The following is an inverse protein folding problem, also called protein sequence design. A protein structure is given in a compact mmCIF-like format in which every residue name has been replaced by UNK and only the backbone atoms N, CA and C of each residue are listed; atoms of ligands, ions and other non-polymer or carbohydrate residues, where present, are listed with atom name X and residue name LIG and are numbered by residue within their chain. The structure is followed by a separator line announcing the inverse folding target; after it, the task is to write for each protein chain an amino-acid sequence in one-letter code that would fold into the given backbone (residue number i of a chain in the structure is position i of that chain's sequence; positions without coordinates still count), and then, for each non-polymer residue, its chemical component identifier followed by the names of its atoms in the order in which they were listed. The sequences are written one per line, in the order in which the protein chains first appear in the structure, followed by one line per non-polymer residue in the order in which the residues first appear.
data_IF_173977442008
#
_entry.id   IF_173977442008
#
_cell.length_a   1.000
_cell.length_b   1.000
_cell.length_c   1.000
_cell.angle_alpha   90.00
_cell.angle_beta   90.00
_cell.angle_gamma   90.00
#
_symmetry.space_group_name_H-M   'P 1'
#
loop_
_entity.id
_entity.type
_entity.pdbx_description
1 polymer ?
#
# COMPACT_ATOMS: atom_id res chain seq x y z
N UNK A 1 -33.86 -9.95 -6.54
CA UNK A 1 -33.39 -8.98 -6.40
C UNK A 1 -32.35 -9.18 -8.10
N UNK A 2 -32.31 -8.48 -8.81
CA UNK A 2 -31.28 -8.38 -9.84
C UNK A 2 -30.11 -7.42 -9.21
N UNK A 3 -28.96 -8.49 -9.16
CA UNK A 3 -27.75 -8.05 -9.02
C UNK A 3 -27.51 -7.07 -9.93
N UNK A 4 -27.31 -5.67 -9.56
CA UNK A 4 -26.82 -4.36 -10.10
C UNK A 4 -25.54 -4.77 -10.36
N UNK A 5 -24.88 -4.90 -11.76
CA UNK A 5 -23.38 -4.89 -12.22
C UNK A 5 -22.64 -4.16 -12.37
N UNK A 6 -21.53 -4.14 -11.48
CA UNK A 6 -20.50 -2.96 -11.77
C UNK A 6 -19.69 -3.17 -12.65
N UNK A 7 -19.70 -2.22 -14.08
CA UNK A 7 -18.86 -1.92 -14.99
C UNK A 7 -17.63 -1.15 -15.01
N UNK A 8 -16.21 -1.40 -15.51
CA UNK A 8 -15.29 -0.64 -15.42
C UNK A 8 -14.72 -0.81 -16.75
N UNK A 9 -14.32 0.41 -17.26
CA UNK A 9 -13.80 0.71 -18.73
C UNK A 9 -12.39 0.98 -18.42
N UNK A 10 -11.45 0.80 -18.93
CA UNK A 10 -10.42 1.46 -18.64
C UNK A 10 -9.88 2.64 -19.84
N UNK A 11 -9.12 3.26 -20.17
CA UNK A 11 -8.64 4.17 -20.73
C UNK A 11 -7.38 4.56 -20.88
N UNK A 12 -6.61 4.99 -21.68
CA UNK A 12 -5.33 5.70 -21.72
C UNK A 12 -5.28 6.71 -20.60
N UNK A 13 -5.69 7.45 -20.14
CA UNK A 13 -5.95 8.16 -19.18
C UNK A 13 -6.38 8.23 -17.75
N UNK A 14 -7.31 7.37 -17.49
CA UNK A 14 -8.08 7.05 -16.41
C UNK A 14 -9.02 5.61 -16.54
N UNK A 15 -10.04 5.75 -15.95
CA UNK A 15 -11.16 4.74 -16.33
C UNK A 15 -12.57 5.27 -15.58
N UNK A 16 -13.52 4.91 -16.41
CA UNK A 16 -14.78 4.64 -16.15
C UNK A 16 -15.52 3.26 -14.91
N UNK A 17 -15.62 3.80 -14.01
CA UNK A 17 -16.36 3.13 -13.35
C UNK A 17 -18.08 3.18 -13.37
N UNK A 18 -18.66 2.16 -13.55
CA UNK A 18 -20.43 2.37 -13.58
C UNK A 18 -21.16 1.04 -12.61
N UNK A 19 -21.84 1.89 -11.78
CA UNK A 19 -22.81 0.90 -10.83
C UNK A 19 -24.09 1.53 -10.55
N UNK A 20 -24.87 1.01 -11.62
CA UNK A 20 -26.45 1.17 -11.68
C UNK A 20 -26.34 2.70 -12.68
N UNK A 21 -26.70 3.23 -12.24
CA UNK A 21 -26.92 4.48 -12.77
C UNK A 21 -26.08 5.43 -12.64
N UNK A 22 -25.44 5.04 -11.11
CA UNK A 22 -24.07 5.93 -10.97
C UNK A 22 -23.02 5.89 -11.84
N UNK A 23 -22.19 6.89 -12.29
CA UNK A 23 -21.14 6.77 -13.07
C UNK A 23 -19.56 7.96 -12.57
N UNK A 24 -18.43 7.05 -12.30
CA UNK A 24 -17.97 7.80 -11.95
C UNK A 24 -16.71 7.96 -12.79
N UNK A 25 -15.85 8.86 -13.02
CA UNK A 25 -14.73 9.05 -14.19
C UNK A 25 -13.53 9.32 -13.07
N UNK A 26 -12.42 8.59 -13.46
CA UNK A 26 -11.15 8.88 -12.59
C UNK A 26 -9.77 8.85 -13.19
N UNK A 27 -9.26 10.09 -13.65
CA UNK A 27 -8.08 10.61 -14.09
C UNK A 27 -6.81 9.83 -13.69
N UNK A 28 -5.82 9.35 -14.31
CA UNK A 28 -3.96 8.65 -13.59
C UNK A 28 -3.84 10.07 -13.04
N UNK A 29 -3.72 10.74 -13.20
CA UNK A 29 -2.88 12.19 -12.63
C UNK A 29 -4.58 12.27 -11.37
N UNK A 30 -5.30 11.90 -10.99
CA UNK A 30 -5.89 11.91 -9.77
C UNK A 30 -5.17 11.06 -9.06
N UNK A 31 -4.54 9.61 -9.23
CA UNK A 31 -4.33 9.42 -8.17
C UNK A 31 -2.97 9.03 -7.65
N UNK A 32 -2.76 8.40 -6.13
CA UNK A 32 -1.99 9.06 -5.34
C UNK A 32 -1.16 7.37 -5.63
N UNK A 33 -2.12 6.62 -4.57
CA UNK A 33 -1.72 5.46 -4.50
C UNK A 33 -2.95 4.08 -4.87
N UNK A 34 -2.02 3.30 -4.96
CA UNK A 34 -2.93 1.64 -5.78
C UNK A 34 -1.97 1.12 -4.79
N UNK A 35 -3.13 0.45 -4.28
CA UNK A 35 -2.61 -1.28 -3.53
C UNK A 35 -3.74 -2.30 -3.55
N UNK A 36 -3.39 -3.37 -3.95
CA UNK A 36 -4.56 -4.08 -3.37
C UNK A 36 -4.58 -5.20 -2.23
N UNK A 37 -5.33 -5.70 -1.53
CA UNK A 37 -6.02 -6.24 -0.32
C UNK A 37 -6.40 -7.59 -0.60
N UNK A 38 -5.80 -8.48 -0.20
CA UNK A 38 -6.28 -10.03 -0.28
C UNK A 38 -7.60 -10.01 0.16
N UNK A 39 -8.72 -10.40 0.08
CA UNK A 39 -9.69 -11.06 1.29
C UNK A 39 -9.66 -13.03 0.85
N UNK A 40 -9.02 -13.44 1.93
CA UNK A 40 -9.25 -14.89 2.70
C UNK A 40 -10.14 -15.14 2.67
N UNK A 41 -11.29 -16.72 1.98
CA UNK A 41 -12.36 -17.07 2.21
C UNK A 41 -11.93 -17.98 3.24
N UNK A 42 -13.12 -18.35 3.84
CA UNK A 42 -12.78 -19.38 4.68
C UNK A 42 -12.64 -21.21 4.55
N UNK A 43 -12.32 -21.18 3.49
CA UNK A 43 -12.11 -22.52 2.96
C UNK A 43 -10.96 -22.72 1.86
N UNK A 44 -10.22 -21.44 1.28
CA UNK A 44 -8.97 -21.72 0.26
C UNK A 44 -7.72 -21.90 0.96
N UNK A 45 -7.25 -23.02 1.16
CA UNK A 45 -5.60 -23.09 1.14
C UNK A 45 -5.53 -24.10 0.05
N UNK A 46 -4.51 -23.97 -0.46
CA UNK A 46 -3.59 -24.67 -1.68
C UNK A 46 -2.40 -25.38 -0.96
N UNK A 47 -1.79 -26.06 -0.82
CA UNK A 47 -0.35 -27.29 -0.23
C UNK A 47 -0.19 -26.39 0.99
N UNK A 48 -1.04 -25.75 1.46
CA UNK A 48 -1.27 -25.47 3.16
C UNK A 48 -1.37 -24.23 3.56
N UNK A 49 -0.93 -23.52 2.12
CA UNK A 49 -0.77 -21.82 2.05
C UNK A 49 -2.58 -21.63 2.17
N UNK A 50 -2.79 -20.06 2.71
CA UNK A 50 -3.91 -19.28 2.73
C UNK A 50 -3.79 -18.33 1.24
N UNK A 51 -4.75 -19.06 0.64
CA UNK A 51 -5.28 -18.38 -0.92
C UNK A 51 -6.29 -17.69 -0.93
N UNK A 52 -5.89 -16.04 -1.25
CA UNK A 52 -7.12 -15.09 -1.18
C UNK A 52 -8.01 -15.65 -2.43
N UNK A 53 -9.20 -15.52 -1.80
CA UNK A 53 -10.55 -15.91 -2.71
C UNK A 53 -10.86 -14.54 -3.52
N UNK A 54 -10.59 -13.80 -3.29
CA UNK A 54 -10.79 -12.39 -4.14
C UNK A 54 -9.35 -10.84 -3.53
N UNK A 55 -9.75 -9.96 -4.36
CA UNK A 55 -9.12 -9.12 -4.31
C UNK A 55 -9.68 -8.01 -3.94
N UNK A 56 -9.44 -6.52 -3.07
CA UNK A 56 -10.14 -5.41 -3.68
C UNK A 56 -8.77 -4.69 -4.09
N UNK A 57 -8.92 -3.66 -5.18
CA UNK A 57 -7.92 -2.53 -5.37
C UNK A 57 -8.44 -1.42 -4.27
N UNK A 58 -7.50 -0.52 -3.81
CA UNK A 58 -7.85 0.23 -3.14
C UNK A 58 -7.11 1.91 -4.08
N UNK A 59 -8.00 2.18 -4.08
CA UNK A 59 -7.02 3.73 -5.25
C UNK A 59 -7.59 5.18 -4.18
N UNK A 60 -6.19 5.35 -3.97
CA UNK A 60 -6.43 6.98 -2.94
C UNK A 60 -6.07 7.90 -4.24
N UNK A 61 -6.87 8.74 -4.32
CA UNK A 61 -6.78 9.73 -4.81
C UNK A 61 -5.72 11.20 -4.14
N UNK A 62 -5.27 11.95 -5.00
CA UNK A 62 -5.00 13.17 -4.40
C UNK A 62 -5.14 14.16 -3.57
N UNK A 63 -6.92 14.03 -3.86
CA UNK A 63 -7.61 14.64 -2.77
C UNK A 63 -7.98 13.95 -1.34
N UNK A 64 -7.39 12.59 -1.32
CA UNK A 64 -7.31 11.82 0.21
C UNK A 64 -8.12 10.59 0.25
N UNK A 65 -9.46 10.93 -1.17
CA UNK A 65 -10.30 10.35 -1.18
C UNK A 65 -10.11 8.53 -1.57
N UNK A 66 -10.13 7.63 -0.97
CA UNK A 66 -9.93 6.08 -1.46
C UNK A 66 -11.66 5.68 -1.86
N UNK A 67 -10.93 5.14 -3.45
CA UNK A 67 -12.21 4.35 -4.31
C UNK A 67 -11.81 2.64 -4.20
N UNK A 68 -12.69 2.19 -3.66
CA UNK A 68 -12.47 0.48 -3.60
C UNK A 68 -13.26 0.07 -5.10
N UNK A 69 -12.50 -0.72 -5.54
CA UNK A 69 -12.64 -1.86 -6.74
C UNK A 69 -12.94 -3.20 -5.91
N UNK A 70 -14.33 -3.82 -5.66
CA UNK A 70 -14.24 -5.24 -5.30
C UNK A 70 -15.46 -5.70 -6.75
N UNK A 71 -15.30 -7.28 -6.67
CA UNK A 71 -16.40 -7.85 -7.87
C UNK A 71 -15.41 -7.40 -9.09
N UNK A 72 -14.31 -7.17 -9.35
CA UNK A 72 -13.74 -7.46 -10.69
C UNK A 72 -12.84 -8.48 -10.62
N UNK A 73 -12.93 -9.50 -10.08
CA UNK A 73 -11.91 -10.82 -10.30
C UNK A 73 -12.32 -11.22 -11.85
N UNK A 74 -12.99 -11.04 -12.12
CA UNK A 74 -13.02 -11.43 -13.77
C UNK A 74 -12.13 -10.76 -14.91
N UNK A 75 -12.06 -9.59 -14.32
CA UNK A 75 -10.49 -8.81 -15.26
C UNK A 75 -9.69 -9.14 -14.19
N UNK A 76 -8.91 -10.78 -14.67
CA UNK A 76 -7.47 -10.71 -14.25
C UNK A 76 -6.62 -9.43 -14.65
N UNK A 77 -5.60 -9.46 -13.44
CA UNK A 77 -4.72 -8.14 -13.44
C UNK A 77 -5.23 -7.16 -13.40
N UNK A 78 -6.31 -6.50 -13.10
CA UNK A 78 -6.95 -5.40 -13.11
C UNK A 78 -5.94 -3.98 -12.37
N UNK A 79 -5.86 -4.76 -10.73
CA UNK A 79 -5.22 -3.90 -9.84
C UNK A 79 -3.34 -3.69 -10.62
N UNK A 80 -3.07 -4.99 -11.29
CA UNK A 80 -1.50 -4.94 -12.17
C UNK A 80 -1.97 -3.80 -13.36
N UNK A 81 -2.74 -3.68 -14.36
CA UNK A 81 -2.73 -3.25 -14.90
C UNK A 81 -2.61 -1.68 -14.69
N UNK A 82 -3.47 -1.01 -14.03
CA UNK A 82 -4.04 0.37 -12.83
C UNK A 82 -2.41 0.79 -12.82
N UNK A 83 -1.72 -0.55 -11.71
CA UNK A 83 -0.14 -0.43 -11.21
C UNK A 83 0.59 0.18 -12.63
N UNK A 84 0.50 -0.78 -13.25
CA UNK A 84 1.55 -0.52 -14.63
C UNK A 84 1.36 0.90 -15.37
N UNK A 85 -0.02 1.25 -15.66
CA UNK A 85 -0.42 2.27 -16.12
C UNK A 85 -0.14 3.88 -14.59
N UNK A 86 -0.50 4.16 -13.85
CA UNK A 86 0.56 4.73 -12.67
C UNK A 86 1.89 4.44 -12.65
N UNK A 87 2.86 2.99 -12.89
CA UNK A 87 4.30 3.21 -12.87
C UNK A 87 5.35 4.23 -13.75
N UNK A 88 4.82 3.91 -14.85
CA UNK A 88 4.85 5.13 -15.92
C UNK A 88 5.81 6.25 -15.20
N UNK A 89 4.42 7.18 -14.98
CA UNK A 89 4.57 8.44 -14.10
C UNK A 89 4.91 8.76 -13.34
N UNK A 90 4.90 7.65 -12.08
CA UNK A 90 5.33 7.72 -10.64
C UNK A 90 6.86 7.34 -10.84
N UNK A 91 6.86 6.30 -11.59
CA UNK A 91 8.43 6.18 -11.35
C UNK A 91 9.62 7.02 -11.82
N UNK A 92 9.06 7.97 -12.87
CA UNK A 92 10.37 9.37 -13.02
C UNK A 92 10.49 9.97 -11.89
N UNK A 93 9.22 10.31 -11.08
CA UNK A 93 9.15 11.41 -10.29
C UNK A 93 9.82 11.01 -9.08
N UNK A 94 9.64 9.67 -8.60
CA UNK A 94 10.16 9.08 -7.55
C UNK A 94 11.91 8.97 -7.79
N UNK A 95 12.71 8.86 -9.14
CA UNK A 95 13.75 9.19 -9.42
C UNK A 95 14.26 10.38 -9.46
N UNK A 96 13.36 11.69 -10.11
CA UNK A 96 13.64 12.93 -9.99
C UNK A 96 14.19 13.24 -8.57
N UNK A 97 13.05 12.64 -7.77
CA UNK A 97 13.04 13.11 -6.44
C UNK A 97 13.80 12.94 -5.77
N UNK A 98 14.48 11.14 -5.89
CA UNK A 98 15.51 10.61 -5.29
C UNK A 98 17.14 11.58 -5.58
N UNK A 99 17.51 11.93 -7.01
CA UNK A 99 18.34 12.31 -7.31
C UNK A 99 18.65 14.16 -6.87
N UNK A 100 17.33 14.74 -6.65
CA UNK A 100 17.61 15.47 -5.96
C UNK A 100 17.73 15.30 -4.26
N UNK A 101 18.42 14.52 -3.83
CA UNK A 101 18.46 14.16 -2.20
C UNK A 101 17.44 14.03 -1.49
N UNK A 102 16.30 13.76 -1.85
CA UNK A 102 14.82 13.62 -1.22
C UNK A 102 14.51 12.38 -0.95
N UNK A 103 14.18 11.67 0.56
CA UNK A 103 13.76 10.35 0.69
C UNK A 103 12.20 9.86 0.03
N UNK A 104 12.38 9.17 -0.79
CA UNK A 104 10.64 8.50 -1.73
C UNK A 104 9.70 7.91 -1.01
N UNK A 105 8.71 8.06 -0.39
CA UNK A 105 7.83 7.71 0.28
C UNK A 105 7.46 6.41 -0.73
N UNK A 106 7.30 5.35 -0.38
CA UNK A 106 6.07 4.07 -0.63
C UNK A 106 4.92 4.03 0.25
N UNK A 107 3.79 4.90 0.39
CA UNK A 107 2.94 4.72 1.43
C UNK A 107 3.25 5.47 2.54
N UNK A 108 2.67 4.65 3.64
CA UNK A 108 3.02 5.13 4.79
C UNK A 108 4.45 4.66 5.62
N UNK A 109 4.45 3.38 5.73
CA UNK A 109 5.36 2.63 6.18
C UNK A 109 6.66 2.14 5.39
N UNK A 110 6.28 2.17 4.08
CA UNK A 110 8.11 2.14 3.83
C UNK A 110 8.58 3.82 3.15
N UNK A 111 9.98 3.84 3.04
CA UNK A 111 10.21 5.16 2.27
C UNK A 111 11.71 4.40 1.66
N UNK A 112 12.53 4.91 0.84
CA UNK A 112 13.58 4.70 0.18
C UNK A 112 14.53 5.91 0.24
N UNK A 113 15.81 6.50 0.69
CA UNK A 113 16.79 7.75 1.26
C UNK A 113 17.85 7.09 0.35
N UNK A 114 18.81 7.86 0.31
CA UNK A 114 20.19 7.94 -0.23
C UNK A 114 21.23 7.20 1.13
N UNK A 115 20.49 6.59 2.08
CA UNK A 115 21.14 6.64 3.11
C UNK A 115 20.42 5.01 3.69
N UNK A 116 19.41 4.82 3.55
CA UNK A 116 18.83 3.53 2.90
C UNK A 116 17.50 3.26 3.04
N UNK A 117 16.97 2.22 3.93
CA UNK A 117 15.57 1.95 3.53
C UNK A 117 14.66 1.91 4.83
N UNK A 118 13.67 2.46 4.95
CA UNK A 118 12.72 3.19 5.97
C UNK A 118 11.63 2.57 6.16
N UNK A 119 11.60 1.56 6.81
CA UNK A 119 10.55 0.93 7.16
C UNK A 119 9.51 1.05 8.46
N UNK A 120 8.61 1.67 9.15
CA UNK A 120 8.16 1.85 9.84
C UNK A 120 8.83 3.03 10.64
N UNK A 121 9.32 2.91 11.88
CA UNK A 121 10.21 3.53 12.73
C UNK A 121 11.75 2.96 12.25
N UNK A 122 11.74 1.94 11.62
CA UNK A 122 13.60 1.35 11.81
C UNK A 122 13.86 2.19 10.57
N UNK A 123 15.48 2.09 10.56
CA UNK A 123 16.24 2.65 9.09
C UNK A 123 17.00 1.35 8.87
N UNK A 124 17.10 0.57 7.84
CA UNK A 124 18.45 -0.59 7.23
C UNK A 124 19.13 0.62 6.08
N UNK A 125 20.39 0.84 6.86
CA UNK A 125 21.27 1.56 6.21
C UNK A 125 21.76 0.27 4.77
N UNK A 126 21.95 1.25 3.56
CA UNK A 126 22.26 0.33 2.25
C UNK A 126 23.20 -0.46 2.62
N UNK A 127 24.60 -0.50 3.51
CA UNK A 127 25.50 -1.19 3.59
C UNK A 127 24.92 -2.46 5.11
N UNK A 128 23.79 -2.52 5.23
CA UNK A 128 23.82 -3.04 6.16
C UNK A 128 22.45 -4.06 5.62
N UNK A 129 22.40 -4.07 3.96
CA UNK A 129 21.32 -5.08 3.29
C UNK A 129 22.05 -5.74 2.15
N UNK A 130 22.34 -7.20 2.27
CA UNK A 130 22.80 -8.03 1.37
C UNK A 130 21.97 -8.08 -0.19
N UNK A 131 20.97 -8.29 0.15
CA UNK A 131 19.65 -8.83 -0.45
C UNK A 131 18.29 -8.00 -0.52
N UNK A 132 17.44 -7.64 -1.43
CA UNK A 132 15.95 -7.31 -1.61
C UNK A 132 15.51 -8.41 -2.66
N UNK A 133 14.51 -9.06 -1.82
CA UNK A 133 13.73 -9.90 -2.90
C UNK A 133 12.56 -9.40 -2.58
N UNK A 134 11.34 -9.57 -3.83
CA UNK A 134 9.90 -9.65 -3.86
C UNK A 134 9.33 -10.99 -4.05
N UNK A 135 8.50 -11.50 -3.13
CA UNK A 135 8.29 -12.92 -3.62
C UNK A 135 6.82 -12.85 -4.46
N UNK A 136 6.66 -14.04 -4.95
CA UNK A 136 5.42 -14.81 -5.26
C UNK A 136 3.86 -13.98 -4.71
N UNK A 137 4.20 -13.66 -3.72
CA UNK A 137 3.12 -13.35 -2.84
C UNK A 137 2.89 -11.45 -2.81
N UNK A 138 4.23 -11.14 -3.29
CA UNK A 138 4.02 -9.79 -3.63
C UNK A 138 5.23 -8.84 -2.47
N UNK A 139 5.21 -9.98 -0.93
CA UNK A 139 5.76 -9.63 -0.06
C UNK A 139 7.26 -9.13 -0.52
N UNK A 140 7.86 -8.26 0.05
CA UNK A 140 9.41 -7.59 -0.02
C UNK A 140 10.02 -8.09 1.90
N UNK A 141 10.94 -8.66 0.85
CA UNK A 141 12.16 -9.66 2.20
C UNK A 141 13.75 -8.27 2.18
N UNK A 142 13.59 -7.81 3.19
CA UNK A 142 15.16 -7.39 3.34
C UNK A 142 15.82 -8.08 4.44
N UNK A 143 16.86 -8.85 3.40
CA UNK A 143 18.11 -9.69 3.95
C UNK A 143 18.97 -8.97 4.87
N UNK A 144 19.85 -8.91 6.05
CA UNK A 144 20.58 -8.05 6.57
C UNK A 144 21.97 -8.86 6.00
N UNK A 145 23.12 -7.85 6.16
CA UNK A 145 24.29 -8.51 5.65
C UNK A 145 25.33 -9.55 6.89
N UNK A 146 24.95 -8.98 8.33
CA UNK A 146 25.17 -10.00 9.10
C UNK A 146 24.06 -10.98 9.65
N UNK A 147 24.25 -12.20 9.61
CA UNK A 147 23.48 -12.95 10.51
C UNK A 147 22.62 -13.15 11.46
N UNK A 148 23.58 -11.80 12.27
CA UNK A 148 22.61 -11.52 13.46
C UNK A 148 21.96 -11.47 13.76
N UNK A 149 21.23 -10.46 12.30
CA UNK A 149 19.82 -9.95 12.82
C UNK A 149 18.42 -10.21 11.47
N UNK A 150 17.58 -10.88 12.05
CA UNK A 150 16.59 -11.31 11.42
C UNK A 150 15.96 -10.44 10.11
N UNK A 151 15.88 -11.33 9.16
CA UNK A 151 15.40 -10.65 8.03
C UNK A 151 13.94 -9.83 8.15
N UNK A 152 13.71 -8.38 7.70
CA UNK A 152 12.46 -8.12 7.37
C UNK A 152 11.48 -8.24 7.04
N UNK A 153 10.03 -8.67 7.20
CA UNK A 153 9.49 -9.09 5.84
C UNK A 153 8.24 -7.96 6.13
N UNK A 154 7.88 -7.45 5.19
CA UNK A 154 7.02 -6.40 4.36
C UNK A 154 5.92 -7.03 3.50
N UNK A 155 4.48 -6.95 4.42
CA UNK A 155 3.45 -7.38 3.44
C UNK A 155 3.34 -6.57 2.10
N UNK A 156 2.56 -6.72 1.29
CA UNK A 156 2.72 -6.02 -0.19
C UNK A 156 1.15 -4.78 0.19
N UNK A 157 0.69 -5.77 1.07
CA UNK A 157 -0.64 -4.89 1.62
C UNK A 157 -0.29 -3.38 1.99
N UNK A 158 0.84 -3.04 2.53
CA UNK A 158 1.11 -1.82 3.02
C UNK A 158 2.15 -1.03 2.39
N UNK A 159 2.59 -1.51 0.99
CA UNK A 159 3.50 -0.72 0.25
C UNK A 159 2.48 -0.69 -1.15
N UNK A 160 1.97 0.66 -1.31
CA UNK A 160 1.18 1.43 -2.56
C UNK A 160 2.86 1.51 -3.35
N UNK A 161 1.93 0.91 -4.71
CA UNK A 161 2.50 1.02 -6.09
C UNK A 161 3.85 0.47 -6.10
N UNK A 162 3.80 -0.75 -5.38
CA UNK A 162 4.53 -2.14 -5.52
C UNK A 162 5.77 -2.20 -7.10
N UNK A 163 5.09 -2.36 -8.06
CA UNK A 163 5.79 -2.04 -9.06
C UNK A 163 6.73 -0.84 -9.46
N UNK A 164 6.24 0.28 -8.60
CA UNK A 164 7.18 1.27 -8.66
C UNK A 164 8.34 1.16 -7.93
N UNK A 165 7.74 0.81 -7.03
CA UNK A 165 8.98 0.58 -5.73
C UNK A 165 10.36 -0.85 -6.58
N UNK A 166 9.69 -1.64 -6.92
CA UNK A 166 10.39 -2.59 -7.67
C UNK A 166 11.56 -1.84 -8.56
N UNK A 167 10.58 -1.37 -9.49
CA UNK A 167 11.71 -0.72 -10.57
C UNK A 167 12.66 0.08 -10.29
N UNK A 168 11.74 0.97 -8.88
CA UNK A 168 13.04 2.00 -8.45
C UNK A 168 14.12 1.41 -7.61
N UNK A 169 14.04 0.36 -7.09
CA UNK A 169 14.76 -0.24 -5.84
C UNK A 169 15.61 -0.95 -7.26
N UNK A 170 15.45 -1.31 -8.27
CA UNK A 170 16.47 -2.10 -9.40
C UNK A 170 17.57 -1.09 -9.74
N UNK A 171 16.59 0.02 -9.72
CA UNK A 171 17.85 1.29 -10.57
C UNK A 171 18.64 1.73 -9.40
N UNK A 172 18.09 1.82 -7.99
CA UNK A 172 19.22 2.70 -7.05
C UNK A 172 20.30 1.48 -6.52
N UNK A 173 19.77 0.07 -7.07
CA UNK A 173 21.42 -0.67 -6.95
C UNK A 173 22.19 -1.02 -7.78
N UNK A 174 22.13 -0.27 -8.88
CA UNK A 174 23.17 0.17 -9.83
C UNK A 174 24.15 1.52 -9.63
N UNK A 175 25.36 1.09 -9.59
CA UNK A 175 26.53 1.80 -8.89
C UNK A 175 26.43 3.44 -9.55
N UNK A 176 26.21 2.99 -10.68
CA UNK A 176 26.18 4.60 -11.30
C UNK A 176 24.65 5.67 -10.91
N UNK A 177 23.97 4.93 -10.38
CA UNK A 177 22.71 5.68 -10.11
C UNK A 177 22.72 6.96 -8.76
N UNK A 178 24.01 6.79 -7.58
CA UNK A 178 24.30 7.37 -6.70
C UNK A 178 25.42 8.75 -7.50
N UNK A 179 25.39 8.83 -8.60
CA UNK A 179 26.89 9.62 -8.75
C UNK A 179 26.40 11.25 -9.03
N UNK A 180 25.06 11.76 -8.83
CA UNK A 180 24.62 12.96 -9.03
C UNK A 180 24.07 13.46 -7.75
N UNK A 181 24.20 13.22 -6.71
CA UNK A 181 23.47 13.53 -6.23
C UNK A 181 24.09 15.04 -5.31
N UNK A 182 23.02 16.07 -5.55
CA UNK A 182 23.13 17.53 -5.48
C UNK A 182 23.65 17.68 -3.97
N UNK A 183 24.56 18.46 -3.40
CA UNK A 183 24.79 19.08 -2.45
C UNK A 183 23.33 18.81 -1.51
N UNK A 184 23.53 18.33 -0.26
CA UNK A 184 22.49 17.63 0.61
C UNK A 184 21.98 18.92 0.94
N UNK A 185 20.61 19.55 0.14
CA UNK A 185 20.00 20.19 1.14
C UNK A 185 19.14 19.66 2.59
N UNK A 186 19.46 20.57 3.19
CA UNK A 186 19.23 20.24 4.95
C UNK A 186 17.66 19.18 5.19
N UNK A 187 17.96 18.07 6.27
CA UNK A 187 17.14 16.95 6.06
C UNK A 187 15.82 17.60 6.53
N UNK A 188 14.82 17.46 6.03
CA UNK A 188 13.44 17.90 6.20
C UNK A 188 13.43 16.40 7.25
N UNK A 189 13.93 16.60 8.93
CA UNK A 189 13.57 16.01 9.89
C UNK A 189 12.30 14.92 9.86
N UNK A 190 12.87 13.58 9.28
CA UNK A 190 11.13 12.50 9.55
C UNK A 190 11.30 12.28 11.16
N UNK A 191 10.59 12.73 11.85
CA UNK A 191 9.79 12.53 13.20
C UNK A 191 9.14 11.25 13.03
N UNK A 192 9.43 10.37 13.03
CA UNK A 192 9.01 8.93 13.28
C UNK A 192 8.09 8.92 14.44
N UNK A 193 7.67 9.77 15.04
CA UNK A 193 6.73 9.89 15.93
C UNK A 193 5.50 10.75 15.98
N UNK A 194 5.12 11.16 14.81
CA UNK A 194 4.46 11.86 14.17
C UNK A 194 3.16 10.96 13.62
N UNK A 195 3.32 9.46 13.98
CA UNK A 195 2.72 8.54 13.90
C UNK A 195 2.20 8.00 15.74
N UNK A 196 1.63 8.98 16.35
CA UNK A 196 1.49 8.24 17.78
C UNK A 196 0.07 6.74 17.20
N UNK A 197 0.74 5.43 17.75
CA UNK A 197 0.08 4.31 18.38
C UNK A 197 0.96 4.00 19.51
N UNK A 198 -0.37 4.31 20.92
CA UNK A 198 0.29 3.61 21.98
C UNK A 198 -0.11 2.09 21.21
N UNK A 199 0.89 1.44 21.79
CA UNK A 199 1.02 0.01 21.78
C UNK A 199 0.80 -0.77 23.42
N UNK A 200 -0.35 -0.78 23.51
CA UNK A 200 -0.94 -2.02 25.01
C UNK A 200 -2.07 -2.05 25.44
N UNK A 201 -2.60 -3.31 24.50
CA UNK A 201 -3.93 -4.16 24.92
C UNK A 201 -4.32 -5.03 24.86
N UNK A 202 -3.46 -6.33 25.78
CA UNK A 202 -3.85 -7.47 26.12
C UNK A 202 -5.06 -7.32 25.95
N UNK A 203 -5.78 -8.52 26.05
CA UNK A 203 -7.51 -9.20 26.04
C UNK A 203 -8.91 -7.97 25.55
N UNK A 204 -9.12 -8.23 24.49
CA UNK A 204 -10.63 -7.62 23.86
C UNK A 204 -11.20 -8.73 22.76
N UNK A 205 -12.52 -8.21 23.20
CA UNK A 205 -13.60 -9.18 22.88
C UNK A 205 -13.91 -9.93 21.32
N UNK A 206 -14.49 -10.78 21.64
CA UNK A 206 -15.45 -11.15 20.33
C UNK A 206 -15.36 -11.04 18.97
N UNK A 207 -14.38 -11.60 18.41
CA UNK A 207 -13.91 -11.03 16.62
C UNK A 207 -15.37 -11.06 15.99
N UNK A 208 -15.74 -9.79 15.24
CA UNK A 208 -16.26 -9.52 14.56
C UNK A 208 -15.07 -10.11 13.25
N UNK A 209 -15.86 -11.03 12.51
CA UNK A 209 -15.30 -11.21 10.99
C UNK A 209 -14.35 -10.22 10.62
N UNK A 210 -13.11 -9.93 10.86
CA UNK A 210 -12.60 -8.39 10.04
C UNK A 210 -12.68 -8.41 8.55
N UNK A 211 -12.80 -9.60 7.80
CA UNK A 211 -13.28 -9.72 6.47
C UNK A 211 -14.78 -9.13 6.12
N UNK A 212 -15.33 -9.19 6.89
CA UNK A 212 -16.66 -8.25 7.05
C UNK A 212 -16.51 -7.00 7.26
N UNK A 213 -15.80 -6.66 7.91
CA UNK A 213 -15.82 -5.32 8.24
C UNK A 213 -14.32 -4.83 6.73
N UNK A 214 -13.55 -5.55 6.34
CA UNK A 214 -13.13 -4.94 5.13
C UNK A 214 -14.18 -4.74 4.03
N UNK A 215 -14.56 -5.87 3.83
CA UNK A 215 -15.81 -5.85 2.42
C UNK A 215 -16.82 -4.80 2.62
N UNK A 216 -17.14 -4.55 4.21
CA UNK A 216 -18.34 -3.22 4.54
C UNK A 216 -17.77 -2.06 4.21
N UNK A 217 -16.29 -1.59 4.07
CA UNK A 217 -15.60 -0.51 3.29
C UNK A 217 -14.92 -0.04 4.51
N UNK A 218 -14.29 -0.49 5.78
CA UNK A 218 -13.55 -0.18 6.71
C UNK A 218 -12.13 -0.76 5.86
N UNK A 219 -11.16 0.13 6.59
CA UNK A 219 -9.40 0.34 6.36
C UNK A 219 -8.80 -0.63 7.17
N UNK A 220 -7.63 -0.97 7.28
CA UNK A 220 -6.68 -1.76 8.39
C UNK A 220 -6.24 -0.66 9.06
N UNK A 221 -6.50 0.61 9.31
CA UNK A 221 -6.52 1.36 10.06
C UNK A 221 -7.58 1.41 11.28
N UNK A 222 -8.81 1.75 10.73
CA UNK A 222 -9.85 1.41 11.40
C UNK A 222 -9.91 0.17 12.08
N UNK A 223 -8.95 -1.50 11.61
CA UNK A 223 -9.35 -2.51 12.20
C UNK A 223 -8.01 -2.65 13.11
N UNK A 224 -6.63 -1.95 12.40
CA UNK A 224 -5.91 -1.74 13.89
C UNK A 224 -6.93 -1.03 15.35
N UNK A 225 -7.36 0.02 15.53
CA UNK A 225 -7.60 0.59 16.30
C UNK A 225 -9.01 -0.09 17.25
N UNK A 226 -9.70 -1.17 16.22
CA UNK A 226 -10.65 -2.56 17.07
C UNK A 226 -9.57 -3.31 17.22
N UNK A 227 -8.55 -3.85 16.71
CA UNK A 227 -7.58 -4.75 17.51
C UNK A 227 -6.80 -4.46 18.46
N UNK A 228 -6.58 -3.45 18.81
CA UNK A 228 -6.11 -2.36 19.65
C UNK A 228 -6.72 -1.71 21.08
N UNK A 229 -8.21 -2.56 20.76
CA UNK A 229 -9.07 -2.29 21.60
C UNK A 229 -9.60 -0.87 22.17
N UNK A 230 -9.12 -0.05 21.21
CA UNK A 230 -9.31 1.28 20.95
C UNK A 230 -10.75 1.99 20.50
N UNK A 231 -11.26 1.04 19.64
CA UNK A 231 -12.70 1.05 19.14
C UNK A 231 -13.50 -0.20 19.45
N UNK A 232 -14.53 -0.43 19.53
CA UNK A 232 -16.07 -1.40 19.04
C UNK A 232 -16.17 -1.25 17.79
N UNK A 233 -16.57 -3.00 17.61
CA UNK A 233 -17.18 -2.77 15.80
C UNK A 233 -18.62 -1.46 15.88
N UNK A 234 -18.97 -1.50 17.04
CA UNK A 234 -20.26 -1.07 17.05
C UNK A 234 -19.90 0.22 16.71
N UNK A 235 -19.03 0.90 17.22
CA UNK A 235 -18.81 2.54 17.53
C UNK A 235 -18.34 2.60 15.76
N UNK A 236 -17.34 1.95 15.36
CA UNK A 236 -16.69 1.12 13.98
C UNK A 236 -18.19 1.98 12.88
N UNK A 237 -18.59 0.51 12.79
CA UNK A 237 -19.80 0.62 12.17
C UNK A 237 -20.76 2.12 12.33
N UNK A 238 -21.06 2.52 13.76
CA UNK A 238 -21.70 4.01 13.63
C UNK A 238 -21.05 5.10 13.39
N UNK A 239 -19.78 5.07 13.09
CA UNK A 239 -18.85 6.04 12.04
C UNK A 239 -19.10 6.01 10.96
N UNK A 240 -19.54 4.55 10.54
CA UNK A 240 -19.83 4.14 9.22
C UNK A 240 -17.67 3.90 8.23
N UNK A 241 -18.45 3.25 7.16
CA UNK A 241 -16.99 3.14 6.68
C UNK A 241 -16.98 4.88 5.52
N UNK A 242 -16.36 5.26 6.41
CA UNK A 242 -16.42 7.20 5.83
C UNK A 242 -15.18 7.22 4.92
N UNK A 243 -15.50 7.77 3.90
CA UNK A 243 -14.14 8.11 2.96
C UNK A 243 -13.72 9.45 3.46
N UNK A 244 -12.74 9.32 4.68
CA UNK A 244 -12.12 10.20 5.32
C UNK A 244 -10.85 10.88 4.31
N UNK A 245 -11.17 12.28 4.06
CA UNK A 245 -9.64 12.66 3.17
C UNK A 245 -8.86 11.66 3.96
N UNK A 246 -8.24 11.13 3.39
CA UNK A 246 -6.44 11.12 4.05
C UNK A 246 -5.61 12.16 3.78
N UNK A 247 -5.45 12.51 4.84
CA UNK A 247 -4.94 14.20 4.97
C UNK A 247 -3.22 13.88 3.82
N UNK A 248 -3.65 14.51 2.61
CA UNK A 248 -2.90 14.70 1.83
C UNK A 248 -1.31 15.24 2.56
N UNK A 249 -0.52 14.41 2.93
CA UNK A 249 1.05 14.74 3.40
C UNK A 249 2.24 14.72 2.25
#
# INVERSE_FOLDING_TARGET
RRRMHSRLDLYQNGFDLRHGKRHRRVCWNQIYEVYQVPIYGCLTRVDGQAVPASWIVHIIRRDGRCLRLAGFEAMQRLGSHIQHSLSERQLRVAVDAYRAGYTVRFGRHFAVGHDGIYVRHQRMAWDDIAEISIDDADSIRLTPQQITTDSLHIESSLVPNLPVLHEFLQMTQQPDFHGHAAESIEDAEWDPHETHYHRDAEDGPAEADETQLLLAGFDWEDLGELRAGNLTVEELVARGPRNRPRQPR
#
